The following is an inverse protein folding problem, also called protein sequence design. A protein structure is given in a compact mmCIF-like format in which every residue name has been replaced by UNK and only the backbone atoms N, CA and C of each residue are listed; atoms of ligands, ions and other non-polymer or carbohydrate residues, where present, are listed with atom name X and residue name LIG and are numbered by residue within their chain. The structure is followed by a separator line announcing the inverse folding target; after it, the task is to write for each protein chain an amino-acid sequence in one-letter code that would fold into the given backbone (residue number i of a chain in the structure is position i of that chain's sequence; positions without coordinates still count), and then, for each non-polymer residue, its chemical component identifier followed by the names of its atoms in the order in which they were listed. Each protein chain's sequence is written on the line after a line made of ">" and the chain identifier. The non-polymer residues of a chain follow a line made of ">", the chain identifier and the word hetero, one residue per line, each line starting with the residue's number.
data_IF_797353002096
#
_entry.id   IF_797353002096
#
_cell.length_a   1.000
_cell.length_b   1.000
_cell.length_c   1.000
_cell.angle_alpha   90.00
_cell.angle_beta   90.00
_cell.angle_gamma   90.00
#
_symmetry.space_group_name_H-M   'P 1'
#
loop_
_entity.id
_entity.type
_entity.pdbx_description
1 polymer ?
#
# COMPACT_ATOMS: atom_id res chain seq x y z
N UNK A 1 -32.23 -16.21 22.72
CA UNK A 1 -30.71 -15.59 23.13
C UNK A 1 -29.91 -14.82 21.31
N UNK A 2 -30.41 -13.47 21.99
CA UNK A 2 -29.97 -12.50 20.79
C UNK A 2 -28.38 -12.69 20.75
N UNK A 3 -28.36 -12.32 19.68
CA UNK A 3 -26.92 -12.24 18.89
C UNK A 3 -26.91 -10.79 18.86
N UNK A 4 -25.95 -10.27 19.51
CA UNK A 4 -25.30 -8.62 19.23
C UNK A 4 -24.71 -8.92 18.56
N UNK A 5 -24.91 -8.81 17.46
CA UNK A 5 -23.76 -8.41 16.04
C UNK A 5 -23.41 -7.20 16.44
N UNK A 6 -21.78 -7.14 17.08
CA UNK A 6 -21.28 -6.30 17.06
C UNK A 6 -20.63 -5.23 15.79
N UNK A 7 -21.69 -4.05 15.78
CA UNK A 7 -21.51 -2.87 14.87
C UNK A 7 -19.52 -2.92 15.15
N UNK A 8 -18.96 -2.92 13.89
CA UNK A 8 -17.75 -1.88 14.39
C UNK A 8 -16.57 -2.58 13.81
N UNK A 9 -16.11 -3.99 14.43
CA UNK A 9 -15.04 -4.37 14.37
C UNK A 9 -14.99 -4.85 12.59
N UNK A 10 -13.52 -4.13 12.05
CA UNK A 10 -12.90 -5.59 10.82
C UNK A 10 -12.86 -6.52 11.04
N UNK A 11 -12.74 -7.10 10.12
CA UNK A 11 -12.47 -8.37 9.99
C UNK A 11 -11.21 -8.72 9.98
N UNK A 12 -10.55 -10.15 11.07
CA UNK A 12 -9.19 -10.35 10.70
C UNK A 12 -8.44 -11.00 9.08
N UNK A 13 -7.75 -10.27 8.31
CA UNK A 13 -7.77 -10.60 7.60
C UNK A 13 -6.52 -9.79 6.77
N UNK A 14 -6.29 -10.24 5.45
CA UNK A 14 -5.49 -9.52 4.01
C UNK A 14 -6.44 -8.54 3.26
N UNK A 15 -6.25 -7.99 3.39
CA UNK A 15 -7.15 -6.93 2.18
C UNK A 15 -5.90 -6.35 1.28
N UNK A 16 -5.87 -6.33 -0.02
CA UNK A 16 -5.13 -6.01 -1.35
C UNK A 16 -5.78 -5.17 -2.69
N UNK A 17 -5.07 -4.37 -2.97
CA UNK A 17 -5.38 -3.07 -3.57
C UNK A 17 -4.36 -3.09 -4.76
N UNK A 18 -4.30 -3.13 -6.12
CA UNK A 18 -3.13 -2.72 -7.19
C UNK A 18 -4.32 -2.24 -8.07
N UNK A 19 -3.27 -1.30 -8.89
CA UNK A 19 -3.87 -0.74 -9.83
C UNK A 19 -4.10 -2.09 -11.13
N UNK A 20 -4.95 -1.42 -12.16
CA UNK A 20 -5.22 -2.15 -13.01
C UNK A 20 -4.09 -2.53 -13.89
N UNK A 21 -3.50 -1.19 -14.68
CA UNK A 21 -2.42 -0.98 -15.58
C UNK A 21 -1.18 -0.68 -14.88
N UNK A 22 -0.66 -0.79 -16.02
CA UNK A 22 1.19 -0.03 -15.49
C UNK A 22 1.26 1.30 -15.82
N UNK A 23 2.11 2.10 -15.01
CA UNK A 23 2.69 3.46 -14.98
C UNK A 23 3.28 3.25 -16.73
N UNK A 24 3.95 4.55 -16.70
CA UNK A 24 4.72 4.76 -18.21
C UNK A 24 5.77 3.99 -18.10
N UNK A 25 6.30 3.58 -17.03
CA UNK A 25 7.69 3.11 -16.74
C UNK A 25 7.78 1.61 -16.23
N UNK A 26 6.53 1.34 -16.72
CA UNK A 26 6.16 -0.29 -16.39
C UNK A 26 6.01 -0.90 -14.85
N UNK A 27 5.26 -0.26 -14.28
CA UNK A 27 5.52 0.00 -13.08
C UNK A 27 3.80 -0.33 -12.69
N UNK A 28 3.69 -1.53 -11.86
CA UNK A 28 2.14 -1.28 -11.34
C UNK A 28 1.90 -1.44 -10.10
N UNK A 29 2.04 -0.47 -8.88
CA UNK A 29 1.69 -0.67 -7.37
C UNK A 29 0.55 -1.07 -7.07
N UNK A 30 0.84 -2.06 -5.76
CA UNK A 30 0.06 -2.87 -5.34
C UNK A 30 0.19 -2.43 -3.44
N UNK A 31 -0.45 -2.98 -2.78
CA UNK A 31 -0.87 -2.95 -1.34
C UNK A 31 -1.13 -4.01 -0.55
N UNK A 32 -0.94 -4.70 0.15
CA UNK A 32 -1.42 -5.56 1.63
C UNK A 32 -1.86 -5.30 2.79
N UNK A 33 -2.66 -4.50 3.18
CA UNK A 33 -3.22 -5.12 5.03
C UNK A 33 -3.63 -5.69 5.54
N UNK A 34 -2.59 -5.89 6.41
CA UNK A 34 -3.54 -6.96 7.18
C UNK A 34 -4.04 -6.41 8.84
N UNK A 35 -5.04 -6.84 9.03
CA UNK A 35 -5.90 -6.49 10.05
C UNK A 35 -6.12 -7.50 11.09
N UNK A 36 -5.41 -7.37 12.24
CA UNK A 36 -5.27 -7.93 13.33
C UNK A 36 -6.37 -7.52 14.55
N UNK A 37 -7.83 -7.72 15.12
CA UNK A 37 -8.05 -7.69 16.22
C UNK A 37 -8.73 -5.89 15.92
N UNK A 38 -9.18 -5.81 14.37
CA UNK A 38 -9.29 -3.95 14.41
C UNK A 38 -8.15 -3.02 13.66
N UNK A 39 -7.30 -3.94 14.03
CA UNK A 39 -6.06 -2.92 13.93
C UNK A 39 -5.04 -3.52 12.98
N UNK A 40 -4.59 -2.51 12.21
CA UNK A 40 -3.36 -2.82 11.14
C UNK A 40 -2.12 -3.77 11.70
N UNK A 41 -1.53 -4.31 11.33
CA UNK A 41 -0.54 -5.06 12.14
C UNK A 41 0.33 -5.31 10.87
N UNK A 42 0.03 -5.42 9.66
CA UNK A 42 0.98 -5.37 8.41
C UNK A 42 0.58 -4.61 7.34
N UNK A 43 1.41 -3.84 6.68
CA UNK A 43 1.57 -3.22 5.55
C UNK A 43 2.62 -3.70 4.86
N UNK A 44 2.38 -3.58 3.11
CA UNK A 44 2.95 -4.19 2.45
C UNK A 44 3.07 -3.43 1.43
N UNK A 45 3.74 -2.49 0.59
CA UNK A 45 3.46 -1.81 -0.33
C UNK A 45 4.63 -1.84 -1.81
N UNK A 46 4.65 -2.19 -2.88
CA UNK A 46 5.19 -2.32 -3.44
C UNK A 46 5.22 -1.87 -5.21
N UNK A 47 5.74 -2.34 -5.86
CA UNK A 47 5.55 -2.10 -7.81
C UNK A 47 6.05 -3.68 -8.09
N UNK A 48 5.29 -4.13 -9.21
CA UNK A 48 5.68 -5.62 -9.93
C UNK A 48 6.01 -4.64 -11.14
N UNK A 49 7.05 -5.22 -11.92
CA UNK A 49 7.38 -5.03 -13.37
C UNK A 49 6.89 -5.44 -14.57
N UNK A 50 6.31 -4.43 -15.34
CA UNK A 50 5.84 -5.45 -16.34
C UNK A 50 7.05 -6.56 -17.10
N UNK A 51 8.23 -6.34 -17.00
CA UNK A 51 9.01 -6.69 -18.01
C UNK A 51 8.88 -8.65 -17.38
N UNK A 52 9.45 -8.46 -16.19
CA UNK A 52 9.49 -10.15 -15.76
C UNK A 52 8.70 -10.25 -14.21
N UNK A 53 7.94 -9.32 -13.64
CA UNK A 53 7.15 -9.26 -12.54
C UNK A 53 7.76 -8.91 -11.01
N UNK A 54 9.44 -8.54 -11.34
CA UNK A 54 10.43 -7.92 -9.79
C UNK A 54 9.72 -7.01 -9.39
N UNK A 55 10.28 -7.12 -8.02
CA UNK A 55 9.86 -5.72 -7.21
C UNK A 55 10.50 -4.55 -7.65
N UNK A 56 10.07 -3.56 -7.69
CA UNK A 56 11.17 -1.96 -7.73
C UNK A 56 11.84 -2.06 -6.54
N UNK A 57 11.84 -2.53 -5.36
CA UNK A 57 12.15 -2.37 -4.01
C UNK A 57 13.35 -2.99 -4.48
N UNK A 58 13.39 -4.42 -5.23
CA UNK A 58 14.70 -5.27 -5.43
C UNK A 58 15.27 -4.79 -7.02
N UNK A 59 15.08 -3.76 -7.76
CA UNK A 59 15.59 -3.21 -8.86
C UNK A 59 16.50 -2.11 -8.34
N UNK A 60 17.77 -2.56 -8.31
CA UNK A 60 19.18 -2.21 -7.17
C UNK A 60 19.69 -0.54 -8.66
N UNK A 61 19.15 -1.03 -9.88
CA UNK A 61 19.90 0.03 -11.17
C UNK A 61 18.52 1.39 -10.69
N UNK A 62 17.17 0.95 -10.99
CA UNK A 62 15.94 1.94 -10.98
C UNK A 62 16.36 2.88 -8.94
N UNK A 63 16.08 1.68 -7.99
CA UNK A 63 17.05 2.51 -6.78
C UNK A 63 17.65 3.39 -6.87
N UNK A 64 19.44 3.01 -7.51
CA UNK A 64 20.32 4.10 -7.58
C UNK A 64 19.93 5.09 -8.38
N UNK A 65 19.23 5.39 -9.38
CA UNK A 65 19.11 6.14 -10.47
C UNK A 65 17.69 7.30 -9.94
N UNK A 66 16.88 6.71 -9.06
CA UNK A 66 15.85 7.63 -8.29
C UNK A 66 16.61 7.74 -7.31
N UNK A 67 17.44 7.52 -6.86
CA UNK A 67 18.24 8.38 -5.46
C UNK A 67 18.84 9.47 -6.11
N UNK A 68 19.85 9.53 -7.07
CA UNK A 68 20.89 10.47 -8.10
C UNK A 68 19.91 11.65 -8.09
N UNK A 69 18.70 11.70 -8.33
CA UNK A 69 17.81 12.64 -8.82
C UNK A 69 16.37 13.09 -7.67
N UNK A 70 16.27 11.80 -7.00
CA UNK A 70 14.99 12.79 -6.23
C UNK A 70 15.60 12.26 -4.71
N UNK A 71 16.59 11.74 -4.67
CA UNK A 71 17.36 12.04 -2.91
C UNK A 71 16.52 11.24 -2.10
N UNK A 72 15.75 9.66 -2.58
CA UNK A 72 15.41 8.60 -2.13
C UNK A 72 15.01 7.84 -3.07
N UNK A 73 14.94 6.66 -2.29
CA UNK A 73 14.65 4.82 -3.56
C UNK A 73 13.12 4.82 -3.03
N UNK A 74 12.91 3.00 -3.84
CA UNK A 74 11.88 2.20 -3.78
C UNK A 74 12.10 1.62 -2.62
N UNK A 75 13.15 1.42 -2.13
CA UNK A 75 13.53 0.47 -0.10
C UNK A 75 13.56 1.68 0.61
N UNK A 76 13.52 2.39 0.24
CA UNK A 76 13.20 4.08 1.55
C UNK A 76 12.04 4.04 1.90
N UNK A 77 11.47 4.86 0.59
CA UNK A 77 9.72 5.38 0.69
C UNK A 77 9.30 4.38 0.91
N UNK A 78 9.26 3.38 0.80
CA UNK A 78 7.72 1.80 1.05
C UNK A 78 7.93 1.76 2.29
N UNK A 79 8.76 1.94 2.69
CA UNK A 79 8.93 1.35 4.26
C UNK A 79 8.55 2.59 4.93
N UNK A 80 9.27 3.77 5.26
CA UNK A 80 8.40 5.20 5.25
C UNK A 80 6.89 5.17 5.42
N UNK A 81 6.61 5.53 4.07
CA UNK A 81 4.96 4.80 3.83
C UNK A 81 4.18 3.75 4.69
N UNK A 82 4.94 2.62 5.03
CA UNK A 82 4.45 1.31 5.43
C UNK A 82 4.56 1.80 7.37
N UNK A 83 5.74 2.08 7.77
CA UNK A 83 5.54 2.55 9.11
C UNK A 83 4.70 3.72 9.48
N UNK A 84 3.91 4.71 8.90
CA UNK A 84 3.81 5.89 8.97
C UNK A 84 2.31 5.50 9.20
N UNK A 85 1.81 4.54 8.25
CA UNK A 85 0.28 3.69 8.42
C UNK A 85 0.11 3.11 9.50
N UNK A 86 1.22 2.01 9.57
CA UNK A 86 1.44 1.16 10.93
C UNK A 86 1.02 1.90 12.10
N UNK A 87 1.74 3.44 12.39
CA UNK A 87 1.68 4.01 13.70
C UNK A 87 0.44 4.85 13.51
N UNK A 88 0.38 5.45 12.45
CA UNK A 88 -1.42 6.46 12.42
C UNK A 88 -1.98 5.51 12.47
N UNK A 89 -2.68 4.09 11.43
CA UNK A 89 -4.20 3.61 11.76
C UNK A 89 -4.96 4.49 10.93
N UNK A 90 -4.70 5.55 9.93
CA UNK A 90 -5.23 6.19 9.21
C UNK A 90 -4.18 6.91 7.79
N UNK A 91 -4.98 7.37 7.25
CA UNK A 91 -4.19 8.01 5.87
C UNK A 91 -4.11 9.73 5.54
N UNK A 92 -5.04 10.25 6.57
CA UNK A 92 -4.79 11.52 6.81
C UNK A 92 -3.53 11.87 7.58
N UNK A 93 -3.06 10.75 8.24
CA UNK A 93 -1.43 11.01 9.18
C UNK A 93 -0.37 10.77 8.07
N UNK A 94 -0.92 9.81 7.08
CA UNK A 94 0.41 9.81 6.27
C UNK A 94 1.25 10.89 5.81
N UNK A 95 2.45 10.66 6.32
CA UNK A 95 3.75 12.23 5.30
C UNK A 95 3.87 11.84 4.54
N UNK A 96 4.23 12.69 3.95
CA UNK A 96 4.76 12.60 1.97
C UNK A 96 6.28 12.36 2.43
N UNK A 97 6.97 11.48 1.25
CA UNK A 97 8.00 11.38 0.91
C UNK A 97 8.29 11.73 0.09
N UNK A 98 9.15 13.22 0.49
CA UNK A 98 10.35 14.08 -0.25
C UNK A 98 11.01 13.53 -1.75
N UNK A 99 10.16 13.61 -2.72
CA UNK A 99 11.32 13.03 -3.82
C UNK A 99 10.39 11.80 -4.61
N UNK A 100 8.93 11.13 -3.70
CA UNK A 100 8.68 10.07 -3.95
C UNK A 100 7.01 10.61 -3.83
N UNK A 101 6.58 11.96 -4.59
CA UNK A 101 5.62 12.33 -4.59
C UNK A 101 3.94 11.37 -5.28
N UNK A 102 4.68 10.94 -6.46
CA UNK A 102 3.80 10.26 -6.95
C UNK A 102 3.72 8.68 -6.20
N UNK A 103 4.81 8.42 -5.71
CA UNK A 103 4.20 6.88 -4.64
C UNK A 103 3.79 6.92 -3.53
N UNK A 104 3.83 7.85 -3.22
CA UNK A 104 2.87 8.75 -1.84
C UNK A 104 1.66 8.81 -2.08
N UNK A 105 0.93 9.36 -3.38
CA UNK A 105 -0.26 9.46 -4.29
C UNK A 105 -0.86 7.94 -3.95
N UNK A 106 -0.04 7.14 -5.06
CA UNK A 106 -0.43 5.43 -5.00
C UNK A 106 -0.73 4.79 -3.50
N UNK A 107 -0.09 5.35 -3.22
CA UNK A 107 0.12 4.21 -1.23
C UNK A 107 -0.96 4.74 -1.14
N UNK A 108 -1.60 6.32 -0.68
CA UNK A 108 -2.70 6.52 -0.05
C UNK A 108 -4.03 6.09 -0.58
N UNK A 109 -3.82 5.92 -2.44
CA UNK A 109 -5.28 5.68 -2.78
C UNK A 109 -5.34 3.85 -2.96
N UNK A 110 -4.47 3.06 -2.92
CA UNK A 110 -4.34 1.63 -2.59
C UNK A 110 -4.61 1.60 -1.27
N UNK A 111 -4.26 2.38 0.05
CA UNK A 111 -4.50 2.22 1.08
C UNK A 111 -5.75 2.36 1.51
N UNK A 112 -6.32 3.36 0.49
CA UNK A 112 -7.78 3.88 0.91
C UNK A 112 -8.53 2.70 0.35
N UNK A 113 -8.63 2.25 -0.88
CA UNK A 113 -9.28 1.05 -1.44
C UNK A 113 -8.88 -0.65 -0.53
N UNK A 114 -7.91 -0.96 0.20
CA UNK A 114 -7.82 -1.83 0.70
C UNK A 114 -8.52 -1.79 2.29
N UNK A 115 -8.25 -0.58 3.08
CA UNK A 115 -9.59 -0.25 4.25
C UNK A 115 -11.14 -0.30 3.82
N UNK A 116 -10.99 0.27 2.95
CA UNK A 116 -12.82 -0.15 2.58
C UNK A 116 -13.16 -0.94 2.54
N UNK A 117 -12.41 -2.35 1.57
CA UNK A 117 -12.47 -3.86 1.45
C UNK A 117 -12.89 -4.51 2.89
N UNK A 118 -11.48 -3.70 3.69
CA UNK A 118 -11.57 -4.33 5.06
C UNK A 118 -13.09 -4.03 5.77
N UNK A 119 -13.27 -2.58 5.96
CA UNK A 119 -14.47 -2.02 6.58
C UNK A 119 -16.05 -2.75 5.84
N UNK A 120 -15.67 -3.44 4.39
CA UNK A 120 -17.12 -4.00 4.01
C UNK A 120 -16.66 -5.83 4.96
N UNK A 121 -15.78 -6.17 4.92
CA UNK A 121 -15.02 -7.66 5.11
C UNK A 121 -15.07 -8.04 3.39
N UNK A 122 -14.48 -7.23 2.58
CA UNK A 122 -14.42 -7.74 1.56
C UNK A 122 -12.88 -8.22 1.20
N UNK A 123 -12.61 -9.74 0.84
CA UNK A 123 -11.09 -9.96 0.95
C UNK A 123 -10.71 -10.16 -0.70
N UNK A 124 -11.61 -9.94 -1.85
CA UNK A 124 -11.13 -9.85 -2.73
C UNK A 124 -10.32 -8.75 -3.20
N UNK A 125 -9.08 -8.38 -4.30
CA UNK A 125 -8.49 -7.65 -4.75
C UNK A 125 -9.05 -6.42 -4.88
N UNK A 126 -8.63 -5.16 -4.89
CA UNK A 126 -9.35 -4.06 -4.95
C UNK A 126 -8.37 -3.73 -6.59
N UNK A 127 -9.09 -3.28 -7.18
CA UNK A 127 -8.61 -2.83 -8.83
C UNK A 127 -8.90 -1.17 -9.08
N UNK A 128 -7.58 -0.59 -9.27
CA UNK A 128 -7.48 1.03 -9.27
C UNK A 128 -7.21 0.98 -10.97
N UNK A 129 -8.31 2.03 -11.21
CA UNK A 129 -8.12 2.75 -12.53
C UNK A 129 -6.91 3.57 -12.39
#
# INVERSE_FOLDING_TARGET
>A
MTVFAADGVIKDGTYKAETINFDDHGWKPFLELTYKEGKITAVKFDYTSEKDGHLKTSDEEYGKKMAAVAGTSPDIYTVKLSQSLLEKQTIEGIDGVTGATHSTDDFKILASAAMENAKAGNTETAKIE
#
